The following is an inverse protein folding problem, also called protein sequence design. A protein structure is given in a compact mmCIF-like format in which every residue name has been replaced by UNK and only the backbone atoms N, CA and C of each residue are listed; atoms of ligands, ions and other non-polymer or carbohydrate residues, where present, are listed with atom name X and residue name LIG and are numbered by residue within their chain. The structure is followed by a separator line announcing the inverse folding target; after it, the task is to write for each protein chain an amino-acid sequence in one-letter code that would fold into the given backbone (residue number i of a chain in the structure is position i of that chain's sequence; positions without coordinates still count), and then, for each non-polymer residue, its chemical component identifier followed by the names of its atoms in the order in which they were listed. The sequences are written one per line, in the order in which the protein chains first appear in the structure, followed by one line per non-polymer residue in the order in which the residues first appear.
data_IF_582007142229
#
_entry.id   IF_582007142229
#
_cell.length_a   1.000
_cell.length_b   1.000
_cell.length_c   1.000
_cell.angle_alpha   90.00
_cell.angle_beta   90.00
_cell.angle_gamma   90.00
#
_symmetry.space_group_name_H-M   'P 1'
#
loop_
_entity.id
_entity.type
_entity.pdbx_description
1 polymer ?
#
# COMPACT_ATOMS: atom_id res chain seq x y z
N UNK A 1 30.70 44.45 -61.60
CA UNK A 1 31.14 42.73 -61.37
C UNK A 1 30.66 42.99 -59.84
N UNK A 2 29.73 42.68 -59.21
CA UNK A 2 29.17 42.68 -57.92
C UNK A 2 28.18 41.12 -57.59
N UNK A 3 28.28 40.32 -56.86
CA UNK A 3 27.60 39.54 -56.33
C UNK A 3 26.00 39.87 -55.11
N UNK A 4 25.46 39.09 -55.67
CA UNK A 4 24.78 38.98 -54.29
C UNK A 4 23.75 37.33 -54.63
N UNK A 5 23.76 36.26 -53.98
CA UNK A 5 23.00 35.29 -53.83
C UNK A 5 21.19 35.11 -53.50
N UNK A 6 20.61 34.17 -53.67
CA UNK A 6 18.98 34.23 -53.43
C UNK A 6 19.20 33.23 -51.97
N UNK A 7 18.60 33.81 -50.86
CA UNK A 7 17.95 32.79 -50.24
C UNK A 7 16.93 32.16 -50.41
N UNK A 8 16.47 30.90 -50.15
CA UNK A 8 15.62 29.80 -50.14
C UNK A 8 14.78 29.61 -49.58
N UNK A 9 13.32 29.26 -50.03
CA UNK A 9 11.91 29.60 -49.27
C UNK A 9 11.37 28.20 -49.09
N UNK A 10 10.89 28.19 -48.04
CA UNK A 10 10.11 27.02 -47.25
C UNK A 10 9.08 25.74 -47.72
N UNK A 11 9.46 24.90 -47.59
CA UNK A 11 8.15 24.08 -47.61
C UNK A 11 8.71 22.79 -47.01
N UNK A 12 8.03 22.07 -45.79
CA UNK A 12 7.66 21.10 -45.27
C UNK A 12 7.34 19.50 -46.06
N UNK A 13 7.60 18.42 -45.85
CA UNK A 13 6.75 17.34 -46.02
C UNK A 13 6.59 16.81 -44.36
N UNK A 14 5.22 16.52 -44.07
CA UNK A 14 4.54 15.94 -43.20
C UNK A 14 4.89 13.87 -42.51
N UNK A 15 5.08 13.90 -41.77
CA UNK A 15 4.42 12.67 -40.79
C UNK A 15 5.32 11.03 -41.29
N UNK A 16 5.91 10.40 -40.82
CA UNK A 16 5.59 9.34 -39.84
C UNK A 16 6.09 8.98 -38.78
N UNK A 17 5.70 9.42 -37.26
CA UNK A 17 6.27 9.12 -35.69
C UNK A 17 6.17 7.67 -36.16
N UNK A 18 7.26 7.03 -35.82
CA UNK A 18 7.88 5.57 -34.94
C UNK A 18 7.49 6.02 -33.74
N UNK A 19 6.75 5.40 -33.25
CA UNK A 19 7.05 5.82 -31.63
C UNK A 19 7.32 4.82 -31.15
N UNK A 20 8.52 4.75 -30.84
CA UNK A 20 9.03 3.60 -29.44
C UNK A 20 8.93 3.98 -28.15
N UNK A 21 8.03 3.20 -27.44
CA UNK A 21 8.33 3.13 -26.38
C UNK A 21 9.11 2.38 -25.65
N UNK A 22 10.16 3.78 -25.02
CA UNK A 22 11.36 3.23 -24.14
C UNK A 22 10.97 3.01 -23.40
N UNK A 23 11.65 1.87 -22.48
CA UNK A 23 12.28 1.60 -21.24
C UNK A 23 11.75 2.82 -19.93
N UNK A 24 10.97 3.23 -19.42
CA UNK A 24 10.99 3.75 -18.21
C UNK A 24 10.72 3.17 -16.95
N UNK A 25 12.90 3.21 -16.80
CA UNK A 25 13.35 2.77 -15.71
C UNK A 25 12.27 4.01 -14.53
N UNK A 26 11.33 3.45 -13.61
CA UNK A 26 10.61 4.39 -12.69
C UNK A 26 11.88 4.20 -12.01
N UNK A 27 12.59 5.46 -11.90
CA UNK A 27 13.01 6.13 -10.55
C UNK A 27 12.22 6.23 -9.73
N UNK A 28 12.71 5.64 -8.86
CA UNK A 28 11.85 5.88 -6.98
C UNK A 28 12.03 6.84 -6.53
N UNK A 29 10.74 8.07 -6.48
CA UNK A 29 11.00 8.86 -5.96
C UNK A 29 10.81 8.54 -4.17
N UNK A 30 12.45 8.77 -3.93
CA UNK A 30 12.85 8.54 -2.33
C UNK A 30 12.70 9.76 -1.50
N UNK A 31 12.29 9.58 -0.57
CA UNK A 31 11.65 10.98 -0.14
C UNK A 31 10.01 11.91 -0.19
N UNK A 32 9.51 11.21 0.42
CA UNK A 32 7.82 11.91 1.14
C UNK A 32 7.74 11.39 2.34
N UNK A 33 8.92 11.70 3.39
CA UNK A 33 8.50 11.63 4.95
C UNK A 33 7.50 13.21 4.86
N UNK A 34 6.19 12.77 4.33
CA UNK A 34 5.10 12.84 4.99
C UNK A 34 5.06 12.84 6.54
N UNK A 35 5.29 13.73 7.21
CA UNK A 35 5.44 13.93 8.77
C UNK A 35 3.57 13.23 9.24
N UNK A 36 3.63 12.13 9.26
CA UNK A 36 3.06 11.33 10.41
C UNK A 36 2.18 12.55 11.16
N UNK A 37 0.89 13.03 11.31
CA UNK A 37 0.14 13.67 12.70
C UNK A 37 -0.02 12.66 13.50
N UNK A 38 1.26 13.55 14.57
CA UNK A 38 1.17 13.09 15.66
C UNK A 38 -0.17 12.76 16.61
N UNK A 39 -0.81 11.86 16.59
CA UNK A 39 -2.54 12.01 17.08
C UNK A 39 -2.46 11.53 18.48
N UNK A 40 -2.60 13.17 18.86
CA UNK A 40 -1.92 12.97 20.53
C UNK A 40 -3.22 11.96 21.29
N UNK A 41 -3.04 11.20 22.31
CA UNK A 41 -3.80 10.68 23.47
C UNK A 41 -5.15 11.81 23.64
N UNK A 42 -6.07 10.96 23.98
CA UNK A 42 -7.61 11.66 24.45
C UNK A 42 -8.16 10.54 25.30
N UNK A 43 -8.04 10.28 25.98
CA UNK A 43 -8.35 8.81 27.08
C UNK A 43 -9.77 8.79 27.27
N UNK A 44 -10.38 7.37 27.15
CA UNK A 44 -11.80 6.91 28.34
C UNK A 44 -13.26 6.96 27.63
N UNK A 45 -13.53 5.89 26.83
CA UNK A 45 -15.59 5.53 27.13
C UNK A 45 -14.82 4.10 27.25
N UNK A 46 -14.72 3.31 28.45
CA UNK A 46 -15.09 2.49 29.28
C UNK A 46 -16.47 1.68 28.62
N UNK A 47 -16.69 0.86 28.02
CA UNK A 47 -17.43 0.03 27.33
C UNK A 47 -17.11 -1.17 27.81
N UNK A 48 -18.47 -1.79 29.07
CA UNK A 48 -18.02 -2.87 29.22
C UNK A 48 -18.08 -3.88 28.83
N UNK A 49 -16.88 -5.10 28.73
CA UNK A 49 -16.82 -6.34 27.88
C UNK A 49 -17.95 -7.04 28.07
N UNK A 50 -18.48 -7.33 26.91
CA UNK A 50 -18.72 -8.77 26.20
C UNK A 50 -17.26 -9.44 25.03
N UNK A 51 -17.06 -10.33 25.80
CA UNK A 51 -16.41 -10.85 24.30
C UNK A 51 -17.31 -11.45 23.76
N UNK A 52 -17.71 -10.89 22.41
CA UNK A 52 -18.32 -11.36 21.43
C UNK A 52 -17.05 -12.33 20.35
N UNK A 53 -16.99 -13.25 21.11
CA UNK A 53 -15.91 -13.91 20.31
C UNK A 53 -15.60 -14.07 19.11
N UNK A 54 -14.90 -13.30 18.76
CA UNK A 54 -14.67 -12.52 17.54
C UNK A 54 -13.62 -14.25 16.75
N UNK A 55 -14.84 -14.51 16.08
CA UNK A 55 -14.46 -16.15 15.70
C UNK A 55 -12.99 -15.66 15.06
N UNK A 56 -12.50 -16.55 15.70
CA UNK A 56 -10.77 -16.65 15.37
C UNK A 56 -10.88 -17.50 14.34
N UNK A 57 -10.14 -16.41 13.07
CA UNK A 57 -10.72 -16.84 11.78
C UNK A 57 -9.66 -18.39 11.52
N UNK A 58 -10.45 -18.99 11.61
CA UNK A 58 -9.93 -21.04 10.82
C UNK A 58 -9.58 -20.86 9.87
N UNK A 59 -9.65 -19.64 8.51
CA UNK A 59 -9.10 -19.91 7.54
C UNK A 59 -7.92 -19.94 7.36
N UNK A 60 -7.08 -19.91 7.72
CA UNK A 60 -5.40 -18.93 7.87
C UNK A 60 -4.39 -20.12 7.68
N UNK A 61 -3.96 -20.44 6.87
CA UNK A 61 -2.65 -22.03 6.94
C UNK A 61 -1.69 -21.31 7.23
N UNK A 62 -1.34 -20.41 7.38
CA UNK A 62 -0.46 -19.04 7.24
C UNK A 62 0.49 -19.33 8.71
N UNK A 63 1.60 -19.55 9.31
CA UNK A 63 2.59 -19.83 10.63
C UNK A 63 2.73 -18.12 10.90
N UNK A 64 1.62 -17.83 11.33
CA UNK A 64 1.55 -15.93 12.16
C UNK A 64 1.88 -16.18 12.99
N UNK A 65 3.09 -15.13 13.25
CA UNK A 65 3.59 -15.40 14.98
C UNK A 65 2.96 -14.53 16.05
N UNK A 66 2.87 -14.99 17.39
CA UNK A 66 1.92 -14.33 18.49
C UNK A 66 2.06 -12.83 18.72
N UNK A 67 2.98 -12.05 17.78
CA UNK A 67 3.29 -10.22 17.99
C UNK A 67 2.32 -10.03 16.96
N UNK A 68 2.09 -10.75 16.02
CA UNK A 68 1.29 -10.46 14.16
C UNK A 68 -0.34 -10.85 14.91
N UNK A 69 -0.47 -11.40 15.66
CA UNK A 69 -1.91 -11.75 16.12
C UNK A 69 -2.42 -11.07 17.23
N UNK A 70 -1.34 -10.24 18.29
CA UNK A 70 -1.78 -8.93 18.92
C UNK A 70 -1.91 -7.82 18.17
N UNK A 71 -1.17 -8.01 17.25
CA UNK A 71 -1.54 -6.38 16.34
C UNK A 71 -2.79 -6.28 15.15
N UNK A 72 -3.30 -7.64 14.69
CA UNK A 72 -4.13 -7.88 14.00
C UNK A 72 -5.54 -7.26 15.12
N UNK A 73 -5.15 -8.00 16.10
CA UNK A 73 -6.50 -7.80 16.98
C UNK A 73 -6.77 -6.37 17.56
N UNK A 74 -5.49 -5.37 17.60
CA UNK A 74 -5.48 -3.89 18.06
C UNK A 74 -6.10 -3.52 17.06
N UNK A 75 -5.21 -4.04 15.36
CA UNK A 75 -5.65 -2.92 14.61
C UNK A 75 -7.23 -2.86 14.01
N UNK A 76 -7.49 -4.24 14.00
CA UNK A 76 -8.87 -4.63 13.55
C UNK A 76 -9.96 -5.65 14.32
N UNK A 77 -9.42 -5.72 15.56
CA UNK A 77 -10.15 -7.05 16.03
C UNK A 77 -9.77 -8.44 15.27
N UNK A 78 -9.12 -8.51 14.56
CA UNK A 78 -9.00 -9.67 13.78
C UNK A 78 -10.11 -9.49 12.55
N UNK A 79 -10.52 -8.14 12.64
CA UNK A 79 -11.65 -8.21 11.19
C UNK A 79 -11.09 -8.59 9.94
N UNK A 80 -11.09 -9.14 9.07
CA UNK A 80 -10.09 -9.63 7.69
C UNK A 80 -11.13 -8.33 6.39
N UNK A 81 -12.52 -7.72 6.73
CA UNK A 81 -12.98 -6.82 6.44
C UNK A 81 -13.02 -5.26 6.75
N UNK A 82 -11.74 -4.79 7.65
CA UNK A 82 -11.92 -3.54 8.22
C UNK A 82 -11.40 -2.85 7.30
N UNK A 83 -11.96 -1.27 7.32
CA UNK A 83 -11.55 -0.48 6.87
C UNK A 83 -11.84 1.11 7.53
N UNK A 84 -10.45 1.37 7.55
CA UNK A 84 -10.70 2.83 8.38
C UNK A 84 -10.78 4.68 7.55
N UNK A 85 -12.20 4.80 7.71
CA UNK A 85 -12.37 5.63 6.59
C UNK A 85 -11.59 7.19 6.79
N UNK A 86 -10.99 7.16 7.51
CA UNK A 86 -10.12 8.37 7.63
C UNK A 86 -8.88 8.35 7.21
N UNK A 87 -8.16 6.94 7.36
CA UNK A 87 -6.73 6.74 6.86
C UNK A 87 -6.93 6.06 5.38
N UNK A 88 -7.74 5.50 5.59
CA UNK A 88 -7.74 4.41 4.03
C UNK A 88 -7.36 2.57 4.34
N UNK A 89 -6.52 2.83 5.55
CA UNK A 89 -5.94 1.37 6.06
C UNK A 89 -7.42 0.10 6.34
N UNK A 90 -6.90 -0.48 5.39
CA UNK A 90 -7.63 -1.91 5.57
C UNK A 90 -7.45 -3.47 5.91
N UNK A 91 -8.55 -4.05 5.40
CA UNK A 91 -8.07 -5.56 6.39
C UNK A 91 -7.87 -5.75 7.64
N UNK A 92 -7.19 -6.65 7.83
CA UNK A 92 -7.15 -7.36 9.52
C UNK A 92 -5.52 -6.49 10.27
N UNK A 93 -5.04 -6.37 9.62
CA UNK A 93 -3.40 -5.34 10.09
C UNK A 93 -3.71 -4.18 9.33
N UNK A 94 -4.82 -3.54 8.94
CA UNK A 94 -4.79 -2.47 8.41
C UNK A 94 -3.79 -1.64 7.83
N UNK A 95 -3.68 -2.85 6.61
CA UNK A 95 -2.60 -2.26 5.80
C UNK A 95 -3.15 -0.66 4.93
N UNK A 96 -1.91 0.16 5.11
CA UNK A 96 -2.58 1.03 3.63
C UNK A 96 -1.99 0.41 2.86
N UNK A 97 -3.03 1.22 1.52
CA UNK A 97 -2.83 0.35 0.37
C UNK A 97 -1.33 0.58 -0.46
N UNK A 98 -0.60 1.51 -0.17
CA UNK A 98 1.19 1.51 -0.89
C UNK A 98 1.64 0.60 -0.21
N UNK A 99 1.50 0.07 1.24
CA UNK A 99 2.14 -0.75 1.58
C UNK A 99 2.14 -2.46 1.47
N UNK A 100 0.53 -2.20 1.17
CA UNK A 100 -0.13 -3.68 0.54
C UNK A 100 0.42 -3.62 -0.96
N UNK A 101 0.82 -3.03 -1.81
CA UNK A 101 0.86 -3.27 -2.94
C UNK A 101 2.25 -3.50 -3.20
N UNK A 102 3.20 -3.48 -2.08
CA UNK A 102 5.02 -4.21 -1.68
C UNK A 102 4.61 -5.24 -1.14
N UNK A 103 3.84 -5.71 -0.39
CA UNK A 103 3.83 -7.04 -0.23
C UNK A 103 3.06 -8.09 -0.76
N UNK A 104 1.87 -7.81 -1.45
CA UNK A 104 0.51 -8.56 -1.37
C UNK A 104 1.40 -8.92 -2.60
N UNK A 105 0.79 -10.63 -2.84
CA UNK A 105 0.65 -11.49 -4.69
C UNK A 105 0.49 -10.68 -5.40
N UNK A 106 1.47 -10.54 -6.32
CA UNK A 106 0.69 -9.65 -7.88
C UNK A 106 -0.99 -9.54 -8.06
N UNK A 107 -1.28 -10.92 -7.55
CA UNK A 107 -3.11 -10.86 -8.12
C UNK A 107 -3.97 -10.05 -7.24
N UNK A 108 -3.15 -9.51 -6.01
CA UNK A 108 -3.76 -8.80 -4.97
C UNK A 108 -3.71 -6.95 -4.84
N UNK A 109 -2.52 -6.78 -6.09
CA UNK A 109 -1.68 -5.34 -6.30
C UNK A 109 -3.07 -4.36 -6.18
N UNK A 110 -2.90 -3.55 -6.02
CA UNK A 110 -4.08 -2.31 -6.64
C UNK A 110 -5.55 -3.25 -5.87
N UNK A 111 -5.66 -4.54 -5.06
CA UNK A 111 -6.87 -4.27 -4.44
C UNK A 111 -6.87 -4.66 -3.17
N UNK A 112 -8.01 -3.55 -2.44
CA UNK A 112 -7.89 -3.41 -1.26
C UNK A 112 -7.79 -4.67 -0.60
N UNK A 113 -6.64 -4.67 0.74
CA UNK A 113 -6.63 -5.62 2.07
C UNK A 113 -7.89 -6.34 2.37
N UNK A 114 -8.74 -5.15 2.67
CA UNK A 114 -9.84 -5.70 3.18
C UNK A 114 -11.07 -7.08 2.04
N UNK A 115 -10.44 -6.98 0.39
CA UNK A 115 -11.25 -7.88 -0.48
C UNK A 115 -10.20 -9.21 -0.71
N UNK A 116 -9.16 -9.07 0.46
CA UNK A 116 -7.77 -10.27 -0.20
C UNK A 116 -8.58 -11.58 1.02
N UNK A 117 -8.42 -12.99 0.59
CA UNK A 117 -8.97 -13.65 1.65
C UNK A 117 -7.56 -13.43 2.38
N UNK A 118 -8.26 -14.04 3.98
CA UNK A 118 -7.43 -13.62 5.04
C UNK A 118 -5.73 -14.52 4.84
N UNK A 119 -5.88 -15.47 4.43
CA UNK A 119 -4.22 -16.44 4.22
C UNK A 119 -3.69 -15.32 3.46
N UNK A 120 -4.13 -14.37 2.76
CA UNK A 120 -3.31 -13.39 1.79
C UNK A 120 -2.83 -12.38 2.83
N UNK A 121 -3.65 -11.83 3.40
CA UNK A 121 -3.40 -10.48 4.48
C UNK A 121 -2.30 -11.14 5.75
N UNK A 122 -2.57 -12.29 5.93
CA UNK A 122 -1.75 -12.96 6.78
C UNK A 122 0.13 -13.13 6.41
N UNK A 123 -0.20 -13.82 4.99
CA UNK A 123 1.21 -13.80 4.60
C UNK A 123 1.93 -12.51 4.12
N UNK A 124 1.18 -11.54 3.38
CA UNK A 124 1.47 -10.28 3.53
C UNK A 124 1.59 -9.41 4.84
N UNK A 125 1.76 -9.73 5.63
CA UNK A 125 2.00 -9.42 7.20
C UNK A 125 2.99 -9.88 7.83
N UNK A 126 3.16 -11.09 7.65
CA UNK A 126 4.66 -12.28 8.00
C UNK A 126 5.43 -11.52 7.07
N UNK A 127 5.12 -11.43 5.72
CA UNK A 127 6.30 -10.70 4.40
C UNK A 127 6.62 -9.42 5.41
N UNK A 128 6.19 -8.43 5.63
CA UNK A 128 6.00 -7.18 6.11
C UNK A 128 6.98 -7.09 7.37
N UNK A 129 6.86 -7.73 8.70
CA UNK A 129 7.55 -8.15 9.61
C UNK A 129 8.46 -8.72 9.09
N UNK A 130 8.65 -9.83 8.57
CA UNK A 130 10.58 -9.97 8.27
C UNK A 130 10.96 -9.49 7.62
N UNK A 131 10.63 -8.16 7.07
CA UNK A 131 11.51 -7.03 6.23
C UNK A 131 12.23 -5.60 7.56
N UNK A 132 11.08 -5.70 8.65
CA UNK A 132 11.32 -4.46 9.59
C UNK A 132 11.05 -4.66 10.84
N UNK A 133 10.16 -6.26 10.98
CA UNK A 133 9.92 -6.25 12.48
C UNK A 133 8.00 -5.32 12.60
N UNK A 134 7.81 -4.91 13.66
CA UNK A 134 6.95 -4.40 13.99
C UNK A 134 6.60 -3.27 14.14
N UNK A 135 8.06 -2.07 13.53
CA UNK A 135 7.80 -0.85 13.52
C UNK A 135 6.78 -0.17 12.43
N UNK A 136 6.28 -1.08 11.60
CA UNK A 136 5.52 -1.10 10.56
C UNK A 136 4.10 -0.66 11.13
N UNK A 137 3.76 -1.13 12.39
CA UNK A 137 2.43 -0.60 12.93
C UNK A 137 2.40 0.31 14.26
N UNK A 138 1.89 1.66 13.64
CA UNK A 138 2.21 2.43 15.15
C UNK A 138 2.19 2.32 16.18
N UNK A 139 1.18 1.12 16.51
CA UNK A 139 0.58 0.62 17.91
C UNK A 139 0.93 -0.95 18.14
N UNK A 140 2.35 -1.22 17.99
CA UNK A 140 2.59 -2.38 18.19
C UNK A 140 3.97 -1.92 19.20
#
# INVERSE_FOLDING_TARGET
MSAQAPATNNVAPSADQSNQVQSQEVEAPQNAQTQQPQASTSNNSQVTATPTESKASEGSSVNVNDHLKQIAQRESGGNIHAVNPTSGAAGKYQFLQSTWDSVAPAKYKGVSPANAPESVQDAAAVKLYNTGGAGHWVTA
#
